data_IF_864254460180
#
_entry.id   IF_864254460180
#
_cell.length_a   1.000
_cell.length_b   1.000
_cell.length_c   1.000
_cell.angle_alpha   90.00
_cell.angle_beta   90.00
_cell.angle_gamma   90.00
#
_symmetry.space_group_name_H-M   'P 1'
#
loop_
_entity.id
_entity.type
_entity.pdbx_description
1 polymer ?
#
# COMPACT_ATOMS: atom_id res chain seq x y z
N UNK A 1 6.43 1.75 19.79
CA UNK A 1 6.93 3.44 19.54
C UNK A 1 5.45 3.92 19.19
N UNK A 2 4.97 4.50 19.33
CA UNK A 2 3.35 4.87 18.77
C UNK A 2 3.42 4.75 17.09
N UNK A 3 2.70 4.28 16.31
CA UNK A 3 2.42 3.60 14.50
C UNK A 3 1.28 4.50 13.97
N UNK A 4 1.62 5.31 13.17
CA UNK A 4 0.32 5.99 12.01
C UNK A 4 -0.14 5.04 11.16
N UNK A 5 -1.26 4.37 11.14
CA UNK A 5 -1.99 3.65 9.96
C UNK A 5 -2.44 4.44 9.53
N UNK A 6 -2.08 4.43 8.08
CA UNK A 6 -3.05 4.84 6.70
C UNK A 6 -3.45 4.13 5.79
N UNK A 7 -4.84 3.37 5.49
CA UNK A 7 -5.18 2.97 4.14
C UNK A 7 -5.66 3.63 3.25
N UNK A 8 -5.65 3.14 2.14
CA UNK A 8 -6.08 3.37 1.21
C UNK A 8 -6.65 2.94 0.08
N UNK A 9 -8.15 3.10 0.60
CA UNK A 9 -9.14 2.03 -0.33
C UNK A 9 -9.45 2.26 -1.68
N UNK A 10 -9.22 1.88 -2.31
CA UNK A 10 -9.27 1.89 -3.96
C UNK A 10 -10.63 1.09 -4.84
N UNK A 11 -12.04 1.97 -5.26
CA UNK A 11 -13.13 1.63 -5.82
C UNK A 11 -12.29 0.21 -6.55
N UNK A 12 -13.66 -0.29 -7.05
CA UNK A 12 -13.60 -1.65 -8.43
C UNK A 12 -12.87 -0.61 -9.43
N UNK A 13 -13.58 0.84 -9.61
CA UNK A 13 -13.13 1.21 -11.16
C UNK A 13 -11.50 1.87 -10.86
N UNK A 14 -11.13 2.28 -10.01
CA UNK A 14 -9.77 2.82 -9.64
C UNK A 14 -9.05 1.43 -9.95
N UNK A 15 -9.38 0.25 -9.02
CA UNK A 15 -8.61 -0.99 -9.16
C UNK A 15 -8.47 -1.74 -10.78
N UNK A 16 -9.36 -1.32 -11.32
CA UNK A 16 -9.70 -1.84 -12.60
C UNK A 16 -8.47 -1.36 -13.73
N UNK A 17 -8.88 -0.07 -13.42
CA UNK A 17 -7.84 1.06 -13.96
C UNK A 17 -6.54 0.62 -13.85
N UNK A 18 -6.11 0.58 -12.67
CA UNK A 18 -4.67 0.29 -11.42
C UNK A 18 -3.93 -1.09 -12.42
N UNK A 19 -4.90 -2.12 -12.47
CA UNK A 19 -4.92 -3.30 -13.05
C UNK A 19 -4.35 -3.63 -14.68
N UNK A 20 -5.25 -2.76 -15.12
CA UNK A 20 -5.62 -3.14 -16.67
C UNK A 20 -4.08 -2.18 -17.16
N UNK A 21 -3.94 -1.05 -16.97
CA UNK A 21 -2.77 -0.22 -17.04
C UNK A 21 -1.60 -0.82 -16.71
N UNK A 22 -1.09 -1.14 -15.39
CA UNK A 22 -0.03 -2.39 -15.36
C UNK A 22 0.17 -3.46 -15.99
N UNK A 23 -0.72 -4.09 -16.17
CA UNK A 23 -0.55 -5.26 -17.02
C UNK A 23 -0.19 -5.30 -18.21
N UNK A 24 -0.97 -4.05 -19.17
CA UNK A 24 -0.61 -3.46 -20.49
C UNK A 24 0.77 -3.08 -20.63
N UNK A 25 1.43 -2.31 -19.32
CA UNK A 25 2.95 -2.01 -19.26
C UNK A 25 3.75 -3.27 -19.10
N UNK A 26 3.72 -4.25 -18.49
CA UNK A 26 4.17 -5.87 -18.28
C UNK A 26 3.75 -6.70 -19.41
N UNK A 27 3.01 -6.11 -20.35
CA UNK A 27 2.75 -6.91 -21.05
C UNK A 27 1.96 -8.40 -21.05
N UNK A 28 1.37 -8.07 -19.22
CA UNK A 28 0.76 -9.14 -19.11
C UNK A 28 -1.06 -8.87 -20.07
N UNK A 29 -1.58 -10.57 -19.43
CA UNK A 29 -2.86 -10.99 -20.42
C UNK A 29 -3.50 -11.03 -18.77
N UNK A 30 -4.48 -9.92 -18.90
CA UNK A 30 -5.40 -10.25 -18.05
C UNK A 30 -6.79 -10.02 -18.76
N UNK A 31 -7.64 -11.01 -17.86
CA UNK A 31 -9.07 -10.89 -18.59
C UNK A 31 -9.80 -9.49 -19.16
N UNK A 32 -10.77 -9.26 -20.34
CA UNK A 32 -11.52 -7.98 -20.51
C UNK A 32 -12.50 -8.19 -19.15
N UNK A 33 -12.75 -6.82 -18.76
CA UNK A 33 -13.61 -6.28 -17.95
C UNK A 33 -13.40 -5.78 -16.90
N UNK A 34 -14.77 -5.16 -15.61
CA UNK A 34 -14.82 -4.22 -15.07
C UNK A 34 -14.48 -5.60 -13.51
N UNK A 35 -13.48 -5.41 -12.26
CA UNK A 35 -13.03 -6.07 -11.01
C UNK A 35 -14.25 -6.03 -10.40
N UNK A 36 -14.50 -6.95 -10.05
CA UNK A 36 -15.78 -6.93 -9.28
C UNK A 36 -15.40 -7.72 -7.85
N UNK A 37 -14.41 -8.24 -7.92
CA UNK A 37 -13.82 -8.94 -6.65
C UNK A 37 -12.58 -9.06 -6.43
N UNK A 38 -12.28 -9.27 -5.11
CA UNK A 38 -10.58 -9.80 -4.84
C UNK A 38 -10.38 -10.07 -3.85
N UNK A 39 -9.93 -11.44 -3.91
CA UNK A 39 -9.77 -11.84 -2.01
C UNK A 39 -8.68 -12.46 -2.85
N UNK A 40 -7.61 -13.03 -1.38
CA UNK A 40 -6.52 -14.01 -0.71
C UNK A 40 -6.92 -15.20 -1.73
N UNK A 41 -6.33 -16.20 -2.29
CA UNK A 41 -6.65 -17.41 -2.70
C UNK A 41 -6.25 -18.21 -1.18
N UNK A 42 -7.23 -19.18 -1.43
CA UNK A 42 -7.02 -20.16 -0.33
C UNK A 42 -5.81 -21.18 -0.39
N UNK A 43 -5.44 -21.84 0.45
CA UNK A 43 -4.52 -23.17 0.05
C UNK A 43 -5.42 -23.98 -0.93
N UNK A 44 -4.44 -24.16 -1.70
CA UNK A 44 -4.87 -25.27 -2.97
C UNK A 44 -5.63 -24.56 -4.44
N UNK A 45 -5.96 -23.31 -4.20
CA UNK A 45 -6.19 -22.19 -5.38
C UNK A 45 -5.17 -21.36 -6.26
N UNK A 46 -3.80 -22.03 -5.59
CA UNK A 46 -2.57 -21.17 -6.39
C UNK A 46 -2.58 -22.09 -7.44
N UNK A 47 -2.93 -21.70 -8.82
CA UNK A 47 -2.24 -22.11 -9.60
C UNK A 47 -0.75 -21.57 -10.25
N UNK A 48 -0.28 -22.79 -10.50
CA UNK A 48 1.01 -23.01 -10.79
C UNK A 48 1.46 -22.02 -12.03
N UNK A 49 0.66 -21.42 -12.74
CA UNK A 49 0.86 -20.41 -13.70
C UNK A 49 0.97 -18.85 -12.70
N UNK A 50 1.39 -18.99 -11.58
CA UNK A 50 1.52 -17.79 -11.09
C UNK A 50 2.66 -16.77 -11.46
N UNK A 51 2.43 -16.08 -12.45
CA UNK A 51 3.59 -15.46 -13.15
C UNK A 51 4.78 -14.89 -12.19
N UNK A 52 5.92 -14.57 -12.46
CA UNK A 52 7.29 -15.44 -11.58
C UNK A 52 7.39 -13.77 -11.92
N UNK A 53 6.89 -13.15 -10.48
CA UNK A 53 6.91 -11.50 -11.14
C UNK A 53 7.94 -10.53 -10.35
N UNK A 54 8.90 -10.02 -11.35
CA UNK A 54 10.09 -9.46 -10.91
C UNK A 54 10.34 -8.25 -9.75
N UNK A 55 10.71 -8.48 -8.74
CA UNK A 55 10.63 -7.87 -7.43
C UNK A 55 11.67 -6.57 -7.87
N UNK A 56 10.78 -5.69 -8.67
CA UNK A 56 11.59 -4.52 -9.51
C UNK A 56 11.96 -3.51 -8.31
N UNK A 57 12.18 -2.14 -9.23
CA UNK A 57 12.43 -1.03 -8.15
C UNK A 57 11.66 -0.17 -7.30
N UNK A 58 10.59 -0.73 -7.53
CA UNK A 58 8.93 0.08 -7.00
C UNK A 58 9.23 -0.20 -5.51
N UNK A 59 9.77 -1.87 -5.37
CA UNK A 59 9.62 -2.46 -4.05
C UNK A 59 10.36 -1.91 -3.00
N UNK A 60 11.76 -1.72 -3.54
CA UNK A 60 12.66 -0.69 -2.61
C UNK A 60 12.66 0.60 -2.14
N UNK A 61 12.05 1.16 -3.36
CA UNK A 61 11.88 2.54 -3.77
C UNK A 61 10.46 3.25 -2.67
N UNK A 62 9.67 2.25 -2.30
CA UNK A 62 8.03 2.61 -1.90
C UNK A 62 8.30 1.48 -0.18
N UNK A 63 9.41 1.09 -0.07
CA UNK A 63 9.05 -0.04 1.65
C UNK A 63 7.96 -1.41 0.99
N UNK A 64 7.99 -1.48 0.10
CA UNK A 64 6.33 -2.56 -0.12
C UNK A 64 7.27 -3.92 0.85
N UNK A 65 6.02 -4.30 1.66
CA UNK A 65 6.32 -5.74 1.96
C UNK A 65 6.16 -6.81 0.72
N UNK A 66 7.06 -7.65 0.62
CA UNK A 66 6.87 -9.26 -0.24
C UNK A 66 5.25 -9.86 0.82
N UNK A 67 4.62 -9.81 -0.41
CA UNK A 67 3.30 -10.95 -0.02
C UNK A 67 3.38 -12.18 -0.86
N UNK A 68 3.90 -13.58 -0.23
CA UNK A 68 3.53 -14.47 -0.39
C UNK A 68 3.06 -15.40 -0.76
N UNK A 69 1.29 -14.46 -0.54
CA UNK A 69 0.17 -14.92 -0.99
C UNK A 69 -0.12 -14.59 -2.41
N UNK A 70 -1.34 -15.27 -2.84
CA UNK A 70 -1.45 -15.34 -4.24
C UNK A 70 -3.23 -14.33 -4.39
N UNK A 71 -3.59 -13.85 -4.86
CA UNK A 71 -4.67 -13.01 -5.15
C UNK A 71 -5.61 -13.32 -6.70
N UNK A 72 -6.62 -13.99 -5.81
CA UNK A 72 -7.52 -14.37 -6.67
C UNK A 72 -8.67 -12.60 -7.15
N UNK A 73 -8.29 -12.47 -8.64
CA UNK A 73 -9.66 -11.42 -9.15
C UNK A 73 -10.82 -11.71 -9.94
N UNK A 74 -11.93 -11.65 -9.72
CA UNK A 74 -12.99 -11.47 -10.57
C UNK A 74 -13.69 -10.29 -11.03
N UNK A 75 -13.16 -11.00 -12.40
CA UNK A 75 -13.56 -10.10 -13.76
C UNK A 75 -14.94 -10.25 -14.34
N UNK A 76 -15.96 -9.04 -14.56
CA UNK A 76 -17.37 -9.31 -15.17
C UNK A 76 -17.14 -8.79 -16.32
N UNK A 77 -17.55 -9.32 -17.87
CA UNK A 77 -17.14 -8.77 -18.89
C UNK A 77 -18.63 -8.37 -19.29
N UNK A 78 -18.78 -7.31 -19.80
CA UNK A 78 -20.31 -6.77 -20.16
C UNK A 78 -20.57 -7.16 -21.21
N UNK A 79 -20.22 -7.77 -22.23
CA UNK A 79 -20.31 -7.96 -23.39
C UNK A 79 -20.73 -9.54 -23.69
N UNK A 80 -19.64 -10.55 -22.97
CA UNK A 80 -20.48 -11.73 -23.07
C UNK A 80 -21.07 -12.13 -21.68
N UNK A 81 -21.25 -11.43 -21.04
CA UNK A 81 -21.88 -11.42 -19.31
C UNK A 81 -21.38 -12.36 -18.38
N UNK A 82 -19.95 -12.95 -18.71
CA UNK A 82 -19.51 -13.97 -17.71
C UNK A 82 -18.68 -13.48 -16.87
N UNK A 83 -18.49 -14.57 -16.26
CA UNK A 83 -17.35 -13.88 -14.85
C UNK A 83 -16.40 -14.57 -15.11
N UNK A 84 -15.12 -14.06 -15.25
CA UNK A 84 -13.22 -14.40 -15.25
C UNK A 84 -13.02 -14.51 -14.13
N UNK A 85 -12.36 -15.47 -14.04
CA UNK A 85 -11.33 -15.17 -12.85
C UNK A 85 -9.71 -15.49 -13.10
N UNK A 86 -8.99 -14.52 -12.48
CA UNK A 86 -7.46 -14.58 -12.34
C UNK A 86 -6.81 -15.00 -11.28
N UNK A 87 -5.90 -15.67 -10.96
CA UNK A 87 -4.95 -15.57 -10.34
C UNK A 87 -3.61 -14.80 -9.97
N UNK A 88 -3.38 -13.80 -9.66
CA UNK A 88 -2.29 -12.89 -9.54
C UNK A 88 -1.51 -13.00 -8.33
N UNK A 89 0.07 -12.70 -8.50
CA UNK A 89 0.78 -12.57 -6.99
C UNK A 89 0.30 -11.33 -6.42
N UNK A 90 -0.13 -11.20 -4.91
CA UNK A 90 -0.27 -9.62 -4.41
C UNK A 90 0.91 -9.03 -4.45
N UNK A 91 1.47 -9.27 -4.92
CA UNK A 91 3.27 -7.86 -5.62
C UNK A 91 2.79 -7.76 -6.59
N UNK A 92 1.74 -7.80 -7.70
CA UNK A 92 1.61 -7.41 -8.92
C UNK A 92 0.97 -6.45 -8.52
N UNK A 93 -0.25 -6.82 -8.02
CA UNK A 93 -1.22 -5.68 -7.28
C UNK A 93 -0.86 -4.30 -6.81
N UNK A 94 -0.08 -4.77 -5.54
CA UNK A 94 0.55 -3.83 -4.78
C UNK A 94 1.44 -2.94 -5.93
N UNK A 95 2.04 -3.11 -6.83
CA UNK A 95 3.05 -2.47 -7.84
C UNK A 95 1.92 -1.38 -8.39
N UNK A 96 0.96 -2.54 -9.03
CA UNK A 96 -0.68 -1.76 -9.79
C UNK A 96 -1.11 -0.59 -8.99
N UNK A 97 -1.44 -1.05 -8.10
CA UNK A 97 -2.21 0.11 -6.98
C UNK A 97 -0.94 1.63 -6.42
N UNK A 98 0.51 0.86 -6.32
CA UNK A 98 1.52 2.75 -6.05
C UNK A 98 1.66 3.13 -7.50
N UNK A 99 1.98 2.10 -8.74
CA UNK A 99 1.98 3.08 -10.37
C UNK A 99 0.54 3.61 -10.41
N UNK A 100 -0.51 3.51 -9.76
CA UNK A 100 -1.93 4.06 -10.05
C UNK A 100 -1.95 5.38 -8.78
N UNK A 101 -1.62 5.45 -8.01
CA UNK A 101 -1.25 6.31 -6.93
C UNK A 101 0.07 7.34 -7.53
N UNK A 102 0.92 7.00 -8.22
CA UNK A 102 2.28 7.93 -8.73
C UNK A 102 1.09 8.75 -9.99
N UNK A 103 0.49 8.01 -10.82
CA UNK A 103 0.15 8.34 -11.93
C UNK A 103 -0.67 9.54 -12.16
N UNK A 104 -1.89 9.19 -10.52
CA UNK A 104 -3.02 9.99 -10.63
C UNK A 104 -2.19 11.33 -9.06
N UNK A 105 -1.22 11.10 -8.84
CA UNK A 105 -0.34 11.95 -7.61
C UNK A 105 -0.43 12.14 -6.30
N UNK A 106 -1.56 10.57 -6.07
CA UNK A 106 -1.64 10.41 -4.56
C UNK A 106 -0.14 10.73 -4.10
N UNK A 107 -0.43 11.69 -2.81
CA UNK A 107 0.70 11.37 -1.88
C UNK A 107 1.21 10.31 -1.58
N UNK A 108 2.18 9.38 -1.49
CA UNK A 108 2.72 8.01 -1.15
C UNK A 108 3.91 8.00 -0.13
N UNK A 109 3.77 8.53 0.76
CA UNK A 109 5.25 8.54 2.01
C UNK A 109 6.67 7.34 2.03
N UNK A 110 7.73 7.48 1.55
CA UNK A 110 8.55 6.67 1.06
C UNK A 110 9.01 5.83 2.25
N UNK A 111 9.00 6.66 3.41
CA UNK A 111 9.53 5.84 4.82
C UNK A 111 8.27 4.86 5.94
N UNK A 112 7.33 4.56 4.96
CA UNK A 112 6.53 3.79 5.49
C UNK A 112 6.34 2.47 4.94
N UNK A 113 6.01 1.69 5.63
CA UNK A 113 6.00 0.17 5.36
C UNK A 113 4.90 0.19 4.65
N UNK A 114 4.33 -0.53 3.39
CA UNK A 114 3.36 -0.73 2.70
C UNK A 114 2.48 -2.19 2.51
N UNK A 115 1.57 -2.32 2.78
CA UNK A 115 1.25 -3.97 2.60
C UNK A 115 -0.17 -3.77 1.83
N UNK A 116 -0.61 -4.93 1.10
CA UNK A 116 -1.70 -4.75 0.53
C UNK A 116 -2.70 -5.75 1.83
N UNK A 117 -4.09 -4.67 1.85
CA UNK A 117 -5.15 -5.73 2.42
C UNK A 117 -6.39 -5.51 1.34
N UNK A 118 -7.11 -7.07 1.63
CA UNK A 118 -8.35 -7.20 0.58
C UNK A 118 -9.29 -7.26 1.33
N UNK A 119 -10.57 -6.45 1.75
CA UNK A 119 -11.31 -6.28 1.90
C UNK A 119 -12.54 -6.93 0.79
N UNK A 120 -13.69 -7.71 1.38
CA UNK A 120 -14.96 -8.12 0.30
C UNK A 120 -15.17 -6.94 -0.71
N UNK A 121 -15.02 -5.79 -0.55
CA UNK A 121 -15.36 -4.69 -1.52
C UNK A 121 -14.10 -4.00 -2.70
N UNK A 122 -12.94 -3.84 -1.72
CA UNK A 122 -11.88 -2.92 -1.69
C UNK A 122 -11.05 -3.63 -2.04
N UNK A 123 -9.78 -3.39 -2.94
CA UNK A 123 -8.34 -3.52 -2.56
C UNK A 123 -8.24 -1.76 -1.88
N UNK A 124 -6.83 -2.90 -0.91
CA UNK A 124 -6.56 -1.31 0.45
C UNK A 124 -5.17 -1.63 0.25
N UNK A 125 -4.22 -0.50 0.17
CA UNK A 125 -2.80 -0.11 0.63
C UNK A 125 -2.76 0.39 2.02
N UNK A 126 -2.45 -0.53 2.61
CA UNK A 126 -1.88 -0.02 4.37
C UNK A 126 -0.72 0.41 4.32
N UNK A 127 -0.64 1.65 4.88
CA UNK A 127 0.81 2.16 5.27
C UNK A 127 1.41 2.63 6.61
N UNK A 128 2.09 1.70 6.94
CA UNK A 128 2.10 2.18 8.54
C UNK A 128 3.39 2.77 8.50
N UNK A 129 3.73 4.00 9.45
CA UNK A 129 4.97 4.44 9.61
C UNK A 129 5.15 5.05 11.44
N UNK A 130 6.58 4.72 11.51
CA UNK A 130 6.86 4.59 12.78
C UNK A 130 6.85 6.68 13.09
N UNK A 131 6.08 6.88 14.26
CA UNK A 131 6.05 8.28 14.86
C UNK A 131 7.07 9.02 15.28
N UNK A 132 8.04 9.44 15.09
CA UNK A 132 8.90 9.99 16.04
C UNK A 132 8.62 11.18 16.86
N UNK A 133 8.35 10.93 17.86
CA UNK A 133 7.91 11.88 19.04
C UNK A 133 8.95 12.30 19.52
N UNK A 134 9.45 13.39 18.96
CA UNK A 134 10.72 14.72 19.55
C UNK A 134 10.40 14.34 20.89
N UNK A 135 11.45 13.71 21.82
CA UNK A 135 11.10 14.04 23.24
C UNK A 135 11.11 15.58 23.31
N UNK A 136 10.18 16.08 24.21
CA UNK A 136 9.96 17.22 24.39
C UNK A 136 11.12 17.66 24.77
N UNK A 137 11.62 19.31 24.36
CA UNK A 137 12.97 19.66 24.82
C UNK A 137 12.85 19.64 26.18
N UNK A 138 13.88 19.53 27.07
CA UNK A 138 13.78 19.83 29.04
C UNK A 138 13.74 21.21 28.85
N UNK A 139 12.40 21.50 29.11
CA UNK A 139 11.84 23.21 29.27
C UNK A 139 13.01 23.98 30.19
N UNK A 140 13.57 25.23 29.48
CA UNK A 140 14.68 25.48 29.98
C UNK A 140 14.14 26.13 31.56
N UNK A 141 14.53 25.81 32.66
CA UNK A 141 14.63 25.78 33.69
C UNK A 141 15.34 27.41 33.94
N UNK A 142 14.84 28.36 34.15
CA UNK A 142 15.27 29.40 34.40
C UNK A 142 15.67 29.55 35.83
N UNK A 143 16.88 29.68 36.62
CA UNK A 143 17.91 29.63 37.05
C UNK A 143 17.02 31.28 37.37
N UNK A 144 16.93 31.29 38.66
CA UNK A 144 16.59 32.52 39.33
C UNK A 144 17.88 33.28 39.99
N UNK A 145 17.63 34.47 39.14
CA UNK A 145 19.11 35.53 39.71
C UNK A 145 18.56 36.00 40.65
N UNK A 146 19.30 35.37 41.77
CA UNK A 146 19.19 35.59 43.49
C UNK A 146 20.52 36.67 42.99
N UNK A 147 20.04 37.92 42.96
CA UNK A 147 20.89 39.56 43.02
C UNK A 147 20.38 39.65 44.10
N UNK A 148 21.10 39.55 45.65
CA UNK A 148 20.52 40.42 46.75
C UNK A 148 21.86 40.26 47.57
N UNK A 149 22.29 42.17 47.33
CA UNK A 149 23.16 43.02 48.45
C UNK A 149 23.72 42.22 49.17
N UNK A 150 25.36 42.75 48.81
CA UNK A 150 26.11 43.42 50.01
C UNK A 150 25.50 43.58 51.50
N UNK A 151 26.01 42.87 52.28
CA UNK A 151 26.13 43.42 53.90
C UNK A 151 27.82 43.74 54.28
N UNK A 152 27.80 45.17 54.24
CA UNK A 152 29.24 45.49 55.09
C UNK A 152 29.29 45.32 56.34
N UNK A 153 29.93 44.58 57.16
CA UNK A 153 30.74 45.00 58.46
C UNK A 153 31.29 44.12 58.91
#
# INVERSE_FOLDING_TARGET
MPKEIRRLAFSHTEATKALNAYADKKKVKLPQGKVLHARFASQGEETEDTMNFDHGNIFQTYNVEQSKNNVVITFYEDQTLEHKYCNVKADFVSAAMIEYCITNKVMLPKSGAKTIDITEFNICLDITMDIKVEAEEPVLSLEEDDDAEENVL
#
